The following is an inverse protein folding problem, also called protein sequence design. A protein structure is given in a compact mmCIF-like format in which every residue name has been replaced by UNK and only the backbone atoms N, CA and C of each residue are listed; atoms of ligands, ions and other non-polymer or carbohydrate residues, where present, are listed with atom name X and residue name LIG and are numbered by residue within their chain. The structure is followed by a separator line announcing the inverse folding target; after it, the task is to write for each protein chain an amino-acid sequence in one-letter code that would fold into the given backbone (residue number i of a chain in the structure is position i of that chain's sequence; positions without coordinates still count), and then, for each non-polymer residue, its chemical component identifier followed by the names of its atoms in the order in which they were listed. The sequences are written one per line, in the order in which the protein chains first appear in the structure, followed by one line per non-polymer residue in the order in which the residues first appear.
data_IF_587522302084
#
_entry.id   IF_587522302084
#
_cell.length_a   1.000
_cell.length_b   1.000
_cell.length_c   1.000
_cell.angle_alpha   90.00
_cell.angle_beta   90.00
_cell.angle_gamma   90.00
#
_symmetry.space_group_name_H-M   'P 1'
#
loop_
_entity.id
_entity.type
_entity.pdbx_description
1 polymer ?
#
# COMPACT_ATOMS: atom_id res chain seq x y z
N UNK A 1 -25.25 24.00 -8.98
CA UNK A 1 -24.61 22.74 -8.66
C UNK A 1 -23.00 22.63 -8.68
N UNK A 2 -22.10 23.59 -8.06
CA UNK A 2 -20.79 23.54 -8.64
C UNK A 2 -19.93 23.68 -7.22
N UNK A 3 -20.31 23.36 -6.15
CA UNK A 3 -19.57 23.31 -4.25
C UNK A 3 -18.97 22.36 -3.93
N UNK A 4 -19.58 21.36 -4.45
CA UNK A 4 -18.90 19.69 -3.87
C UNK A 4 -17.42 19.39 -3.80
N UNK A 5 -16.75 20.10 -4.97
CA UNK A 5 -15.41 19.25 -5.22
C UNK A 5 -14.22 20.44 -4.16
N UNK A 6 -14.48 21.33 -4.29
CA UNK A 6 -13.22 22.04 -3.30
C UNK A 6 -13.41 21.24 -1.72
N UNK A 7 -14.30 21.07 -1.54
CA UNK A 7 -14.75 21.27 -0.12
C UNK A 7 -14.34 19.15 0.33
N UNK A 8 -14.07 18.11 -0.78
CA UNK A 8 -14.16 16.72 -0.71
C UNK A 8 -12.60 16.96 -1.11
N UNK A 9 -12.19 17.39 -1.72
CA UNK A 9 -10.56 17.83 -1.58
C UNK A 9 -9.89 17.89 -0.27
N UNK A 10 -10.46 19.60 0.27
CA UNK A 10 -9.68 19.76 1.64
C UNK A 10 -10.37 19.19 2.68
N UNK A 11 -11.18 18.16 2.75
CA UNK A 11 -11.57 17.30 3.88
C UNK A 11 -10.02 16.08 3.56
N UNK A 12 -10.19 15.48 2.14
CA UNK A 12 -9.10 14.70 1.85
C UNK A 12 -8.02 15.34 2.13
N UNK A 13 -7.38 16.04 1.56
CA UNK A 13 -5.81 17.08 2.39
C UNK A 13 -6.02 17.16 3.98
N UNK A 14 -6.43 17.17 4.73
CA UNK A 14 -6.88 17.41 5.93
C UNK A 14 -6.30 16.05 6.96
N UNK A 15 -6.19 14.77 6.11
CA UNK A 15 -6.41 13.27 6.38
C UNK A 15 -5.50 12.58 5.60
N UNK A 16 -4.31 12.64 5.35
CA UNK A 16 -3.24 11.95 4.31
C UNK A 16 -3.07 10.64 4.72
N UNK A 17 -2.67 9.61 5.88
CA UNK A 17 -3.19 8.61 6.28
C UNK A 17 -4.03 7.66 5.91
N UNK A 18 -5.70 8.35 6.42
CA UNK A 18 -6.64 7.60 6.11
C UNK A 18 -6.99 7.96 4.59
N UNK A 19 -6.39 8.58 3.38
CA UNK A 19 -7.19 8.60 2.31
C UNK A 19 -6.85 7.32 1.41
N UNK A 20 -5.01 7.36 2.03
CA UNK A 20 -4.33 6.19 1.12
C UNK A 20 -5.06 4.54 1.60
N UNK A 21 -5.30 4.68 3.07
CA UNK A 21 -6.21 3.60 3.37
C UNK A 21 -7.64 3.24 2.77
N UNK A 22 -7.87 4.17 2.78
CA UNK A 22 -9.28 4.43 1.74
C UNK A 22 -9.11 3.55 -0.25
N UNK A 23 -8.25 3.92 -0.53
CA UNK A 23 -7.74 3.36 -1.96
C UNK A 23 -7.42 1.72 -1.60
N UNK A 24 -6.39 1.46 -0.64
CA UNK A 24 -5.90 -0.03 -0.06
C UNK A 24 -7.38 -0.83 0.07
N UNK A 25 -7.96 -0.34 0.91
CA UNK A 25 -9.26 -1.30 1.30
C UNK A 25 -10.40 -1.40 -0.15
N UNK A 26 -10.70 -0.55 -0.68
CA UNK A 26 -11.17 -0.74 -1.94
C UNK A 26 -10.77 -1.15 -2.98
N UNK A 27 -9.47 -1.69 -2.98
CA UNK A 27 -8.21 -2.30 -4.22
C UNK A 27 -8.87 -3.47 -3.45
N UNK A 28 -8.17 -4.08 -2.00
CA UNK A 28 -8.61 -5.24 -1.96
C UNK A 28 -9.78 -5.77 -1.59
N UNK A 29 -11.34 -4.91 -1.52
CA UNK A 29 -12.61 -5.76 -1.82
C UNK A 29 -12.73 -5.96 -2.97
N UNK A 30 -11.92 -4.99 -4.17
CA UNK A 30 -11.78 -5.33 -5.20
C UNK A 30 -11.12 -7.13 -5.86
N UNK A 31 -10.09 -7.13 -5.39
CA UNK A 31 -9.53 -8.53 -5.57
C UNK A 31 -9.90 -9.10 -4.79
N UNK A 32 -10.81 -9.39 -3.22
CA UNK A 32 -11.73 -10.57 -2.49
C UNK A 32 -12.95 -10.44 -4.00
N UNK A 33 -13.47 -9.65 -3.87
CA UNK A 33 -14.65 -10.11 -5.55
C UNK A 33 -14.29 -11.07 -6.32
N UNK A 34 -13.28 -10.61 -6.91
CA UNK A 34 -12.32 -11.32 -8.47
C UNK A 34 -12.60 -12.50 -7.84
N UNK A 35 -11.78 -13.02 -6.71
CA UNK A 35 -11.51 -14.36 -6.09
C UNK A 35 -12.83 -15.00 -6.06
N UNK A 36 -13.87 -14.27 -5.63
CA UNK A 36 -15.19 -15.20 -4.87
C UNK A 36 -16.31 -15.00 -6.58
N UNK A 37 -15.13 -14.75 -7.46
CA UNK A 37 -16.15 -15.05 -9.16
C UNK A 37 -17.38 -13.53 -9.35
N UNK A 38 -17.83 -12.58 -8.64
CA UNK A 38 -18.41 -11.59 -8.47
C UNK A 38 -17.43 -10.48 -9.58
N UNK A 39 -17.36 -10.44 -10.69
CA UNK A 39 -16.67 -9.59 -11.43
C UNK A 39 -16.79 -8.64 -11.73
N UNK A 40 -18.14 -7.92 -11.98
CA UNK A 40 -19.11 -6.82 -12.32
C UNK A 40 -18.37 -6.03 -11.06
N UNK A 41 -18.88 -6.31 -9.99
CA UNK A 41 -18.54 -5.92 -8.84
C UNK A 41 -17.21 -5.32 -8.11
N UNK A 42 -16.32 -6.50 -8.86
CA UNK A 42 -14.94 -6.48 -8.36
C UNK A 42 -14.52 -4.97 -9.32
N UNK A 43 -14.91 -4.81 -10.58
CA UNK A 43 -14.79 -4.17 -11.42
C UNK A 43 -14.90 -2.43 -11.01
N UNK A 44 -16.25 -2.51 -10.35
CA UNK A 44 -16.63 -1.45 -9.98
C UNK A 44 -15.58 -0.43 -9.04
N UNK A 45 -15.26 -1.31 -7.91
CA UNK A 45 -14.26 -1.30 -6.92
C UNK A 45 -13.48 -0.91 -7.49
N UNK A 46 -12.60 -1.49 -8.39
CA UNK A 46 -11.49 -1.82 -8.55
C UNK A 46 -11.20 0.06 -9.45
N UNK A 47 -12.22 0.52 -9.98
CA UNK A 47 -13.06 2.05 -10.84
C UNK A 47 -12.74 2.94 -10.13
N UNK A 48 -13.59 2.46 -8.84
CA UNK A 48 -13.27 3.31 -7.11
C UNK A 48 -11.72 3.89 -6.96
N UNK A 49 -10.99 2.67 -7.06
CA UNK A 49 -9.82 2.63 -5.85
C UNK A 49 -8.87 3.45 -7.69
N UNK A 50 -8.92 2.81 -8.55
CA UNK A 50 -8.25 3.77 -9.30
C UNK A 50 -8.63 5.18 -9.55
N UNK A 51 -9.78 6.20 -9.21
CA UNK A 51 -10.49 7.04 -9.38
C UNK A 51 -9.72 7.96 -7.97
N UNK A 52 -9.96 7.19 -6.68
CA UNK A 52 -9.16 7.76 -5.88
C UNK A 52 -7.44 7.57 -5.74
N UNK A 53 -7.07 6.25 -6.18
CA UNK A 53 -5.73 6.79 -6.38
C UNK A 53 -4.80 7.66 -7.03
N UNK A 54 -5.52 7.84 -8.25
CA UNK A 54 -4.59 8.82 -9.23
C UNK A 54 -5.01 10.06 -8.71
N UNK A 55 -6.60 10.82 -8.29
CA UNK A 55 -6.52 11.84 -7.04
C UNK A 55 -5.64 12.19 -6.20
N UNK A 56 -5.33 10.93 -5.37
CA UNK A 56 -3.80 11.21 -4.18
C UNK A 56 -2.80 11.07 -4.86
N UNK A 57 -2.93 10.75 -6.21
CA UNK A 57 -0.97 11.40 -6.72
C UNK A 57 -0.82 12.04 -7.64
N UNK A 58 -2.25 12.74 -8.43
CA UNK A 58 -2.94 14.50 -8.36
C UNK A 58 -2.33 15.00 -7.08
N UNK A 59 -3.05 14.98 -6.00
CA UNK A 59 -2.71 15.94 -4.82
C UNK A 59 -1.36 16.06 -4.25
N UNK A 60 -0.68 14.85 -4.46
CA UNK A 60 0.78 15.10 -4.19
C UNK A 60 2.14 15.53 -4.67
N UNK A 61 1.53 15.09 -6.08
CA UNK A 61 2.42 15.48 -7.01
C UNK A 61 2.22 17.49 -7.05
N UNK A 62 0.97 18.11 -7.23
CA UNK A 62 0.60 18.94 -6.99
C UNK A 62 1.57 20.00 -5.81
N UNK A 63 1.44 18.69 -4.43
CA UNK A 63 2.58 18.95 -3.77
C UNK A 63 3.96 19.43 -3.49
N UNK A 64 4.09 18.14 -4.30
CA UNK A 64 5.95 18.38 -4.99
C UNK A 64 6.64 19.55 -5.55
N UNK A 65 5.57 19.96 -6.49
CA UNK A 65 5.46 21.14 -7.28
C UNK A 65 5.49 22.58 -6.93
N UNK A 66 4.53 22.56 -5.63
CA UNK A 66 4.15 24.16 -4.97
C UNK A 66 4.98 23.95 -4.06
N UNK A 67 5.33 23.05 -3.00
CA UNK A 67 5.92 22.95 -1.80
C UNK A 67 6.64 21.87 -1.17
N UNK A 68 8.03 21.41 -1.90
CA UNK A 68 9.03 20.57 -1.29
C UNK A 68 8.84 20.63 -0.12
N UNK A 69 9.41 21.73 0.82
CA UNK A 69 9.62 21.45 2.37
C UNK A 69 8.35 20.92 2.75
N UNK A 70 7.01 21.12 2.64
CA UNK A 70 5.76 20.51 2.98
C UNK A 70 5.56 18.89 2.34
N UNK A 71 6.09 18.49 1.43
CA UNK A 71 6.30 17.61 0.73
C UNK A 71 7.57 16.49 1.33
N UNK A 72 8.57 16.76 1.49
CA UNK A 72 9.32 16.27 2.58
C UNK A 72 8.95 15.99 3.75
N UNK A 73 7.91 16.96 4.46
CA UNK A 73 7.82 16.64 6.08
C UNK A 73 6.84 15.57 5.89
N UNK A 74 5.96 15.54 4.49
CA UNK A 74 4.70 14.79 4.43
C UNK A 74 5.19 13.21 4.04
N UNK A 75 5.94 13.10 3.12
CA UNK A 75 6.35 11.79 2.59
C UNK A 75 7.74 11.10 3.90
N UNK A 76 7.79 11.42 5.25
CA UNK A 76 8.51 11.21 6.73
C UNK A 76 7.57 11.19 7.06
N UNK A 77 6.17 10.67 7.02
CA UNK A 77 4.72 10.07 7.33
C UNK A 77 4.84 8.86 7.50
N UNK A 78 4.22 7.95 8.10
CA UNK A 78 4.14 6.61 8.10
C UNK A 78 2.47 6.36 7.17
N UNK A 79 2.04 7.30 7.15
CA UNK A 79 0.87 7.16 6.00
C UNK A 79 1.53 7.38 4.20
N UNK A 80 2.66 7.91 4.40
CA UNK A 80 3.05 8.02 3.02
C UNK A 80 3.24 6.49 2.31
N UNK A 81 3.48 5.91 3.09
CA UNK A 81 3.56 3.90 2.63
C UNK A 81 2.26 3.64 1.98
N UNK A 82 1.48 4.17 2.37
CA UNK A 82 -0.13 3.84 1.57
C UNK A 82 -0.11 4.05 0.43
N UNK A 83 0.64 4.95 -0.15
CA UNK A 83 1.05 5.22 -1.29
C UNK A 83 1.53 3.92 -2.48
N UNK A 84 2.90 3.52 -1.53
CA UNK A 84 3.45 2.32 -2.30
C UNK A 84 2.72 1.35 -1.94
N UNK A 85 1.79 0.61 -0.57
CA UNK A 85 0.70 -0.08 -0.58
C UNK A 85 -0.42 0.24 -1.91
N UNK A 86 -1.25 0.75 -1.96
CA UNK A 86 -2.32 0.97 -2.73
C UNK A 86 -1.75 1.07 -3.90
N UNK A 87 -0.70 1.32 -4.33
CA UNK A 87 -0.32 1.01 -6.02
C UNK A 87 0.02 -0.66 -6.20
N UNK A 88 0.70 -1.32 -4.90
CA UNK A 88 0.44 -2.48 -4.87
C UNK A 88 -0.56 -3.27 -5.32
N UNK A 89 -1.51 -3.04 -4.62
CA UNK A 89 -2.79 -3.39 -4.61
C UNK A 89 -3.43 -3.05 -6.16
N UNK A 90 -3.54 -1.69 -6.55
CA UNK A 90 -4.14 -1.71 -7.59
C UNK A 90 -3.51 -2.35 -8.56
N UNK A 91 -2.03 -2.23 -8.83
CA UNK A 91 -1.14 -3.64 -9.76
C UNK A 91 -1.50 -4.81 -9.73
N UNK A 92 -1.84 -5.34 -8.71
CA UNK A 92 -2.21 -6.76 -8.17
C UNK A 92 -3.38 -7.30 -8.77
N UNK A 93 -4.45 -6.29 -8.82
CA UNK A 93 -5.52 -5.91 -9.48
C UNK A 93 -5.61 -6.39 -10.78
N UNK A 94 -5.09 -5.66 -11.73
CA UNK A 94 -4.49 -5.30 -13.02
C UNK A 94 -3.92 -6.37 -13.61
N UNK A 95 -2.70 -7.37 -12.66
CA UNK A 95 -1.90 -8.75 -13.17
C UNK A 95 -2.95 -9.69 -13.18
N UNK A 96 -4.18 -9.67 -12.00
CA UNK A 96 -5.46 -10.77 -12.22
C UNK A 96 -6.37 -10.26 -13.17
N UNK A 97 -6.34 -9.47 -13.74
CA UNK A 97 -7.35 -8.59 -15.04
C UNK A 97 -6.22 -9.10 -16.40
N UNK A 98 -5.06 -9.60 -16.03
CA UNK A 98 -4.27 -9.84 -17.45
C UNK A 98 -3.40 -8.45 -18.35
N UNK A 99 -3.61 -8.13 -17.37
CA UNK A 99 -3.26 -6.24 -17.77
C UNK A 99 -1.62 -6.21 -17.49
N UNK A 100 -0.74 -7.57 -18.04
CA UNK A 100 0.65 -7.44 -17.51
C UNK A 100 1.56 -5.86 -17.40
N UNK A 101 1.02 -5.51 -18.90
CA UNK A 101 1.89 -4.17 -18.89
C UNK A 101 1.65 -2.91 -17.78
N UNK A 102 0.82 -3.15 -17.36
CA UNK A 102 0.35 -2.04 -16.14
C UNK A 102 0.62 -2.49 -14.95
N UNK A 103 0.44 -4.00 -15.00
CA UNK A 103 0.76 -4.11 -13.39
C UNK A 103 2.03 -4.09 -13.57
N UNK A 104 3.27 -4.26 -14.43
CA UNK A 104 4.57 -4.37 -14.19
C UNK A 104 4.86 -2.72 -13.97
N UNK A 105 4.28 -2.14 -15.08
CA UNK A 105 4.62 -0.61 -14.63
C UNK A 105 4.37 0.25 -13.03
N UNK A 106 3.03 -0.84 -12.71
CA UNK A 106 2.67 -0.22 -11.27
C UNK A 106 3.69 -1.00 -10.24
N UNK A 107 4.34 -2.00 -10.26
CA UNK A 107 5.20 -3.08 -9.44
C UNK A 107 6.07 -2.09 -9.98
N UNK A 108 7.21 -1.51 -10.50
CA UNK A 108 8.04 -0.58 -11.29
C UNK A 108 7.94 0.63 -10.79
N UNK A 109 6.88 1.56 -10.26
CA UNK A 109 6.87 2.34 -9.97
C UNK A 109 6.97 2.78 -8.05
N UNK A 110 5.89 1.55 -7.56
CA UNK A 110 6.03 0.92 -6.22
C UNK A 110 7.42 0.54 -5.71
N UNK A 111 8.49 0.06 -6.64
CA UNK A 111 9.58 -0.49 -6.03
C UNK A 111 10.10 0.70 -6.41
N UNK A 112 10.34 1.82 -6.77
CA UNK A 112 11.03 2.95 -7.16
C UNK A 112 10.50 3.93 -5.39
N UNK A 113 9.17 4.18 -5.58
CA UNK A 113 8.90 4.98 -4.20
C UNK A 113 8.73 4.14 -3.22
N UNK A 114 9.09 3.30 -3.12
CA UNK A 114 9.26 2.11 -2.14
C UNK A 114 10.75 2.86 -0.97
N UNK A 115 11.82 2.64 -1.54
CA UNK A 115 13.18 3.00 -0.98
C UNK A 115 12.90 4.59 -0.41
N UNK A 116 12.57 5.75 -1.04
CA UNK A 116 12.12 6.99 -1.19
C UNK A 116 11.44 7.65 0.02
N UNK A 117 10.14 6.49 -0.21
CA UNK A 117 9.46 6.67 1.04
C UNK A 117 9.72 6.40 2.59
N UNK A 118 10.29 4.78 2.35
CA UNK A 118 10.49 3.92 3.79
C UNK A 118 11.97 4.46 4.57
N UNK A 119 12.66 4.86 3.71
CA UNK A 119 13.81 5.66 4.66
C UNK A 119 13.67 6.46 5.43
N UNK A 120 12.79 7.74 5.50
CA UNK A 120 12.64 9.04 5.93
C UNK A 120 11.79 8.27 7.03
N UNK A 121 10.86 7.47 6.54
CA UNK A 121 9.42 7.08 7.54
C UNK A 121 10.46 6.22 9.11
N UNK A 122 11.43 4.90 8.49
CA UNK A 122 11.89 4.28 9.26
C UNK A 122 12.86 5.11 10.36
N UNK A 123 13.59 6.27 9.74
CA UNK A 123 14.99 7.28 10.46
C UNK A 123 13.90 7.96 11.56
N UNK A 124 12.27 8.32 11.14
CA UNK A 124 11.70 9.44 12.21
C UNK A 124 11.02 7.72 13.24
N UNK A 125 11.62 7.14 13.30
CA UNK A 125 10.69 5.62 14.74
C UNK A 125 11.43 5.77 15.62
N UNK A 126 10.72 6.61 16.55
CA UNK A 126 10.91 6.16 18.22
C UNK A 126 10.66 5.43 19.04
N UNK A 127 10.81 5.22 20.35
CA UNK A 127 9.94 4.52 21.36
C UNK A 127 8.37 4.27 21.02
N UNK A 128 7.49 3.56 21.23
CA UNK A 128 6.20 3.75 21.92
C UNK A 128 5.22 4.30 20.46
N UNK A 129 5.81 3.60 19.47
CA UNK A 129 5.21 4.15 18.32
C UNK A 129 3.34 3.85 17.96
N UNK A 130 2.50 4.53 17.59
CA UNK A 130 1.35 4.11 16.97
C UNK A 130 1.64 3.20 16.10
N UNK A 131 0.20 2.29 15.81
CA UNK A 131 -0.20 1.15 15.11
C UNK A 131 0.32 1.32 13.82
N UNK A 132 0.02 2.59 13.06
CA UNK A 132 0.55 3.14 11.83
C UNK A 132 2.08 3.04 11.47
N UNK A 133 3.00 2.05 12.07
CA UNK A 133 4.29 1.73 12.44
C UNK A 133 4.41 0.74 11.40
N UNK A 134 3.25 -0.26 11.94
CA UNK A 134 3.53 -1.40 10.86
C UNK A 134 2.94 -1.37 8.96
N UNK A 135 3.05 0.18 8.86
CA UNK A 135 2.52 0.75 7.33
C UNK A 135 3.88 0.07 6.50
N UNK A 136 5.27 0.16 7.42
CA UNK A 136 6.14 -0.34 6.48
C UNK A 136 6.24 -1.59 6.18
N UNK A 137 5.95 -2.57 7.17
CA UNK A 137 5.68 -4.19 6.55
C UNK A 137 4.51 -4.20 5.11
N UNK A 138 3.68 -3.43 5.70
CA UNK A 138 2.50 -3.26 4.04
C UNK A 138 2.86 -3.31 3.24
N UNK A 139 3.62 -2.19 3.26
CA UNK A 139 4.32 -1.58 1.70
C UNK A 139 5.21 -2.13 1.70
N UNK A 140 6.03 -2.80 1.87
CA UNK A 140 6.47 -4.08 1.63
C UNK A 140 6.67 -5.43 1.10
N UNK A 141 5.66 -5.64 1.95
CA UNK A 141 5.12 -7.02 1.56
C UNK A 141 3.95 -7.48 0.27
N UNK A 142 3.55 -5.68 0.09
CA UNK A 142 2.48 -5.25 -1.03
C UNK A 142 3.72 -5.56 -2.16
N UNK A 143 4.55 -5.24 -2.66
CA UNK A 143 5.72 -5.66 -3.26
C UNK A 143 6.22 -7.19 -3.41
N UNK A 144 6.02 -7.97 -2.69
CA UNK A 144 5.56 -9.50 -2.99
C UNK A 144 4.79 -9.75 -3.54
N UNK A 145 3.93 -9.73 -2.90
CA UNK A 145 2.20 -9.60 -3.10
C UNK A 145 2.46 -9.35 -4.91
N UNK A 146 2.42 -8.30 -5.28
CA UNK A 146 2.17 -8.07 -6.76
C UNK A 146 3.35 -9.01 -7.57
N UNK A 147 4.45 -8.57 -6.84
CA UNK A 147 6.03 -9.66 -8.10
C UNK A 147 5.31 -11.25 -8.27
N UNK A 148 4.70 -11.84 -7.21
CA UNK A 148 4.56 -12.76 -7.14
C UNK A 148 3.39 -13.06 -8.10
N UNK A 149 2.03 -12.43 -7.96
CA UNK A 149 1.18 -12.48 -9.13
C UNK A 149 1.61 -12.42 -9.85
N UNK A 150 2.30 -11.16 -10.89
CA UNK A 150 2.84 -11.09 -11.88
C UNK A 150 3.48 -12.64 -12.44
N UNK A 151 4.20 -13.04 -11.67
CA UNK A 151 4.97 -14.46 -11.51
C UNK A 151 4.02 -15.40 -12.11
N UNK A 152 3.38 -15.91 -11.34
CA UNK A 152 2.18 -16.53 -11.37
C UNK A 152 1.14 -16.37 -12.69
N UNK A 153 0.90 -14.98 -13.52
CA UNK A 153 0.36 -14.46 -14.57
C UNK A 153 1.06 -14.60 -15.21
N UNK A 154 2.15 -14.65 -15.92
CA UNK A 154 3.08 -14.46 -16.78
C UNK A 154 3.85 -15.97 -16.96
N UNK A 155 3.72 -16.49 -15.98
CA UNK A 155 4.92 -17.96 -16.10
C UNK A 155 6.22 -17.77 -15.99
N UNK A 156 6.63 -16.69 -15.94
CA UNK A 156 8.37 -16.23 -15.73
C UNK A 156 8.47 -15.92 -14.29
N UNK A 157 9.65 -16.76 -13.83
CA UNK A 157 10.07 -17.31 -12.39
C UNK A 157 10.52 -15.61 -11.81
N UNK A 158 11.43 -15.05 -12.68
CA UNK A 158 12.42 -13.67 -12.14
C UNK A 158 11.72 -12.71 -11.12
N UNK A 159 10.65 -12.47 -11.60
CA UNK A 159 9.89 -11.41 -10.60
C UNK A 159 9.23 -12.43 -9.22
N UNK A 160 9.07 -13.55 -9.04
CA UNK A 160 9.09 -13.83 -7.51
C UNK A 160 10.25 -14.27 -6.75
N UNK A 161 11.60 -14.42 -7.75
CA UNK A 161 13.03 -14.55 -6.91
C UNK A 161 13.25 -13.29 -6.62
N UNK A 162 12.85 -12.07 -7.60
CA UNK A 162 13.00 -10.47 -6.86
C UNK A 162 12.05 -10.06 -5.73
N UNK A 163 10.78 -10.44 -5.60
CA UNK A 163 10.54 -10.16 -4.65
C UNK A 163 10.35 -11.07 -3.29
N UNK A 164 11.08 -12.16 -3.09
CA UNK A 164 11.52 -12.93 -1.80
C UNK A 164 12.72 -11.60 -1.32
N UNK A 165 13.25 -10.48 -1.58
CA UNK A 165 14.49 -9.47 -1.25
C UNK A 165 12.78 -8.45 -0.48
N UNK A 166 12.01 -8.06 -0.54
CA UNK A 166 11.06 -7.67 -0.30
C UNK A 166 9.89 -8.35 0.92
N UNK A 167 9.94 -9.91 0.53
CA UNK A 167 9.33 -10.27 1.41
C UNK A 167 10.23 -10.59 2.55
N UNK A 168 11.61 -10.91 2.82
CA UNK A 168 12.25 -11.17 3.65
C UNK A 168 12.49 -10.06 4.61
N UNK A 169 12.71 -9.13 4.16
CA UNK A 169 12.86 -7.59 4.31
C UNK A 169 11.83 -7.01 5.05
N UNK A 170 10.21 -7.06 4.91
CA UNK A 170 9.02 -6.92 5.04
C UNK A 170 8.73 -7.55 6.68
N UNK A 171 8.56 -8.99 6.58
CA UNK A 171 9.04 -9.76 8.10
C UNK A 171 10.33 -9.20 8.76
N UNK A 172 10.97 -8.91 9.04
CA UNK A 172 12.32 -7.69 9.54
C UNK A 172 11.31 -7.22 9.90
N UNK A 173 11.16 -5.91 9.28
CA UNK A 173 10.54 -4.59 9.35
C UNK A 173 9.16 -4.66 10.16
N UNK A 174 8.28 -6.19 9.71
CA UNK A 174 7.46 -5.68 10.96
C UNK A 174 8.23 -6.57 12.32
N UNK A 175 9.02 -7.04 12.57
CA UNK A 175 9.42 -7.64 13.67
C UNK A 175 9.71 -6.23 14.87
N UNK A 176 11.04 -5.47 13.80
CA UNK A 176 11.25 -4.25 14.47
C UNK A 176 10.07 -3.38 14.68
N UNK A 177 9.08 -3.28 14.05
CA UNK A 177 7.47 -2.55 14.19
C UNK A 177 6.84 -2.33 15.81
N UNK A 178 7.09 -4.32 15.52
CA UNK A 178 6.38 -5.04 16.97
C UNK A 178 6.92 -4.27 18.14
N UNK A 179 8.73 -4.33 17.92
CA UNK A 179 9.32 -4.12 18.84
C UNK A 179 9.13 -2.27 19.41
N UNK A 180 8.91 -1.69 18.54
CA UNK A 180 8.69 -0.64 18.77
C UNK A 180 7.43 -0.06 19.03
N UNK A 181 6.05 -0.49 18.74
CA UNK A 181 4.50 -0.55 18.78
C UNK A 181 4.39 0.11 20.80
N UNK A 182 3.42 0.37 20.85
CA UNK A 182 2.88 0.85 22.00
C UNK A 182 1.80 -0.17 22.39
N UNK A 183 1.79 -1.03 23.31
CA UNK A 183 0.78 -2.28 23.58
C UNK A 183 -0.36 -1.45 24.44
N UNK A 184 -0.03 0.03 24.74
CA UNK A 184 -1.29 0.54 25.17
C UNK A 184 -2.06 0.83 23.72
N UNK A 185 -2.06 0.61 23.25
CA UNK A 185 -2.79 1.55 21.84
C UNK A 185 -3.86 0.26 21.48
N UNK A 186 -3.24 -0.84 22.04
CA UNK A 186 -4.60 -1.52 21.50
C UNK A 186 -5.76 -1.54 22.33
N UNK A 187 -5.72 -0.67 23.99
CA UNK A 187 -6.98 -0.56 24.56
C UNK A 187 -7.45 0.88 24.39
N UNK A 188 -6.22 2.17 23.89
CA UNK A 188 -6.73 3.28 23.83
C UNK A 188 -6.35 3.93 22.60
N UNK A 189 -6.00 2.83 21.56
CA UNK A 189 -5.55 3.70 20.65
C UNK A 189 -6.91 4.02 19.52
N UNK A 190 -6.55 4.89 18.60
CA UNK A 190 -8.00 5.27 17.38
C UNK A 190 -8.23 4.57 16.43
N UNK A 191 -7.85 3.25 16.47
CA UNK A 191 -7.74 2.07 15.33
C UNK A 191 -6.55 1.91 14.70
N UNK A 192 -5.82 2.31 14.64
CA UNK A 192 -4.53 1.98 13.68
C UNK A 192 -3.75 0.64 14.20
N UNK A 193 -4.20 0.38 15.36
CA UNK A 193 -3.63 -1.09 15.93
C UNK A 193 -3.93 -1.68 15.11
N UNK A 194 -5.05 -2.14 14.63
CA UNK A 194 -5.22 -3.20 13.95
C UNK A 194 -4.57 -3.17 12.37
N UNK A 195 -3.83 -2.13 11.81
CA UNK A 195 -2.97 -2.30 11.12
C UNK A 195 -1.57 -3.55 10.92
N UNK A 196 -1.13 -3.46 12.46
CA UNK A 196 -0.22 -4.81 13.28
C UNK A 196 -0.91 -6.44 12.30
N UNK A 197 -2.44 -6.63 12.27
CA UNK A 197 -3.01 -8.23 12.33
C UNK A 197 -3.28 -7.43 10.77
N UNK A 198 -3.46 -6.82 9.65
CA UNK A 198 -3.33 -6.63 8.28
C UNK A 198 -1.85 -6.68 7.81
N UNK A 199 -0.79 -6.36 8.41
CA UNK A 199 0.40 -6.79 8.33
C UNK A 199 0.88 -7.96 8.23
N UNK A 200 0.40 -8.82 9.38
CA UNK A 200 1.28 -10.27 9.43
C UNK A 200 -0.42 -11.21 8.40
N UNK A 201 -1.24 -10.50 8.27
CA UNK A 201 -2.05 -10.97 6.91
C UNK A 201 -0.84 -11.23 5.57
N UNK A 202 -1.04 -9.98 5.24
CA UNK A 202 -0.46 -9.52 3.97
C UNK A 202 0.83 -10.18 3.70
N UNK A 203 1.66 -10.43 4.72
CA UNK A 203 2.51 -11.44 4.58
C UNK A 203 2.76 -12.54 5.05
N UNK A 204 1.44 -13.16 5.22
CA UNK A 204 1.17 -14.82 4.96
C UNK A 204 0.84 -14.95 3.83
N UNK A 205 0.03 -14.31 3.16
CA UNK A 205 -0.35 -13.77 1.82
C UNK A 205 0.95 -14.16 0.73
N UNK A 206 1.78 -12.91 0.84
CA UNK A 206 3.00 -12.96 0.24
C UNK A 206 3.46 -14.19 0.45
N UNK A 207 4.11 -14.86 1.24
CA UNK A 207 4.54 -16.48 1.45
C UNK A 207 3.69 -17.52 0.60
N UNK A 208 2.74 -16.97 0.73
CA UNK A 208 1.49 -18.18 0.10
C UNK A 208 1.62 -18.08 -1.91
N UNK A 209 1.66 -16.82 -1.81
CA UNK A 209 2.03 -16.24 -3.37
C UNK A 209 3.05 -16.75 -3.66
N UNK A 210 4.08 -16.56 -3.05
CA UNK A 210 5.52 -16.73 -4.18
C UNK A 210 5.98 -18.38 -3.70
N UNK A 211 5.14 -19.26 -2.43
CA UNK A 211 5.33 -20.42 -2.46
C UNK A 211 4.57 -21.22 -3.81
N UNK A 212 3.61 -20.48 -4.29
CA UNK A 212 2.86 -21.02 -5.57
C UNK A 212 3.14 -20.66 -7.26
N UNK A 213 4.12 -19.79 -7.01
CA UNK A 213 5.04 -18.74 -8.41
C UNK A 213 6.46 -19.84 -8.45
N UNK A 214 6.92 -20.38 -7.32
CA UNK A 214 7.93 -21.25 -7.44
C UNK A 214 8.10 -22.43 -8.27
#
# INVERSE_FOLDING_TARGET
MAWRIPALRAWWARRPPAAGAAVMATGIVSVGLNLVGHESLSLAALALACAAWIGLAADFGVLLLRDRTKWVAQAGSPGALTAVAATTVVGTRFALLGATPVAAALLALAALLWPVLLVPVVRGWGPRMPGAVFLGCVATEGLAVLGATLSATTSTAWPAHAALVPFWFGLVVYAVALFRFDPREVVRGAGDQWVAGGALAISALAGAKLLTAA
#
